data_IF_813114536382
#
_entry.id   IF_813114536382
#
_cell.length_a   1.000
_cell.length_b   1.000
_cell.length_c   1.000
_cell.angle_alpha   90.00
_cell.angle_beta   90.00
_cell.angle_gamma   90.00
#
_symmetry.space_group_name_H-M   'P 1'
#
loop_
_entity.id
_entity.type
_entity.pdbx_description
1 polymer ?
#
# COMPACT_ATOMS: atom_id res chain seq x y z
N UNK A 1 35.06 -54.83 34.91
CA UNK A 1 36.21 -54.99 35.43
C UNK A 1 37.04 -53.57 36.19
N UNK A 2 37.03 -53.69 37.08
CA UNK A 2 38.24 -52.98 38.04
C UNK A 2 37.55 -51.66 38.24
N UNK A 3 37.62 -51.66 39.51
CA UNK A 3 37.98 -50.28 40.67
C UNK A 3 38.65 -49.20 40.42
N UNK A 4 38.80 -48.03 40.95
CA UNK A 4 39.09 -47.14 41.61
C UNK A 4 38.64 -45.76 42.53
N UNK A 5 37.69 -46.32 43.92
CA UNK A 5 37.76 -45.16 44.88
C UNK A 5 38.83 -44.55 45.31
N UNK A 6 39.02 -43.36 45.06
CA UNK A 6 39.68 -42.22 46.37
C UNK A 6 38.68 -42.10 47.22
N UNK A 7 39.21 -42.13 48.95
CA UNK A 7 37.98 -41.53 49.95
C UNK A 7 39.01 -40.46 50.32
N UNK A 8 39.04 -39.24 50.93
CA UNK A 8 39.38 -38.41 51.80
C UNK A 8 38.31 -38.07 53.13
N UNK A 9 39.24 -38.28 54.08
CA UNK A 9 38.40 -38.12 55.29
C UNK A 9 38.95 -36.45 56.02
N UNK A 10 38.00 -35.99 56.35
CA UNK A 10 38.54 -34.94 57.37
C UNK A 10 37.57 -34.77 58.82
N UNK A 11 37.84 -34.38 59.45
CA UNK A 11 37.45 -34.74 61.24
C UNK A 11 36.55 -33.24 61.43
N UNK A 12 35.90 -34.02 62.19
CA UNK A 12 34.75 -33.39 62.69
C UNK A 12 35.09 -32.39 64.31
N UNK A 13 34.96 -30.85 64.53
CA UNK A 13 34.96 -30.41 65.66
C UNK A 13 33.94 -29.65 66.14
N UNK A 14 33.02 -30.03 67.14
CA UNK A 14 31.26 -29.19 67.66
C UNK A 14 31.95 -28.36 68.57
N UNK A 15 31.30 -27.14 68.48
CA UNK A 15 31.12 -26.42 69.65
C UNK A 15 29.98 -25.75 69.59
N UNK A 16 28.87 -25.98 70.46
CA UNK A 16 27.63 -25.78 70.22
C UNK A 16 27.51 -24.25 70.94
N UNK A 17 26.90 -22.73 70.75
CA UNK A 17 25.80 -22.17 71.00
C UNK A 17 25.55 -21.40 69.95
N UNK A 18 24.11 -21.85 70.41
CA UNK A 18 22.65 -21.43 69.80
C UNK A 18 22.91 -19.73 68.93
N UNK A 19 22.37 -19.85 67.95
CA UNK A 19 21.72 -18.60 67.10
C UNK A 19 21.69 -18.69 65.27
N UNK A 20 20.64 -18.77 65.00
CA UNK A 20 20.13 -19.02 63.67
C UNK A 20 21.00 -19.30 62.56
N UNK A 21 21.42 -20.48 62.43
CA UNK A 21 21.73 -20.39 60.78
C UNK A 21 21.00 -20.55 60.40
N UNK A 22 21.21 -19.58 58.85
CA UNK A 22 20.99 -19.40 57.31
C UNK A 22 22.24 -20.24 56.83
N UNK A 23 21.51 -21.00 56.23
CA UNK A 23 22.91 -21.90 55.11
C UNK A 23 22.77 -21.32 53.60
N UNK A 24 24.00 -20.62 53.82
CA UNK A 24 24.41 -19.71 52.38
C UNK A 24 25.19 -20.91 51.66
N UNK A 25 24.75 -21.79 50.68
CA UNK A 25 25.41 -22.36 49.74
C UNK A 25 25.75 -21.93 48.85
N UNK A 26 27.24 -21.61 48.87
CA UNK A 26 27.61 -21.29 47.77
C UNK A 26 27.58 -22.03 46.22
N UNK A 27 26.95 -21.32 45.24
CA UNK A 27 26.87 -21.81 44.08
C UNK A 27 28.62 -22.07 43.36
N UNK A 28 29.07 -23.18 42.65
CA UNK A 28 29.92 -23.40 41.84
C UNK A 28 30.10 -22.20 40.80
N UNK A 29 31.35 -21.75 40.50
CA UNK A 29 31.47 -20.60 39.43
C UNK A 29 30.99 -20.74 38.43
N UNK A 30 29.73 -20.20 37.74
CA UNK A 30 29.63 -20.42 36.67
C UNK A 30 30.68 -20.18 35.70
N UNK A 31 30.71 -21.62 34.56
CA UNK A 31 31.72 -20.81 33.75
C UNK A 31 31.61 -19.76 32.79
N UNK A 32 32.37 -19.05 32.47
CA UNK A 32 31.91 -18.10 31.14
C UNK A 32 31.91 -18.44 30.14
N UNK A 33 30.90 -18.97 29.67
CA UNK A 33 30.58 -18.79 28.17
C UNK A 33 31.04 -17.71 27.04
N UNK A 34 31.61 -18.09 26.41
CA UNK A 34 32.57 -17.47 25.51
C UNK A 34 30.85 -16.77 24.86
N UNK A 35 30.43 -15.60 24.55
CA UNK A 35 30.08 -15.12 23.96
C UNK A 35 30.16 -15.12 22.09
N UNK A 36 29.01 -16.16 21.74
CA UNK A 36 29.48 -16.28 20.06
C UNK A 36 28.96 -14.59 19.68
N UNK A 37 30.23 -14.02 18.83
CA UNK A 37 29.59 -12.66 18.17
C UNK A 37 29.11 -13.12 17.31
N UNK A 38 27.81 -11.97 17.21
CA UNK A 38 27.01 -12.28 16.60
C UNK A 38 27.35 -12.05 15.10
N UNK A 39 26.86 -13.05 13.98
CA UNK A 39 27.80 -12.57 12.65
C UNK A 39 27.18 -11.42 12.44
N UNK A 40 28.01 -10.47 11.88
CA UNK A 40 27.72 -9.41 11.19
C UNK A 40 26.79 -9.63 10.61
N UNK A 41 25.42 -8.76 10.00
CA UNK A 41 24.32 -8.55 9.39
C UNK A 41 24.75 -8.19 7.94
N UNK A 42 24.16 -9.20 7.29
CA UNK A 42 24.85 -9.44 5.96
C UNK A 42 23.55 -8.39 5.44
N UNK A 43 24.58 -7.33 5.04
CA UNK A 43 23.28 -6.23 3.41
C UNK A 43 22.66 -6.91 2.94
N UNK A 44 21.06 -6.18 2.99
CA UNK A 44 19.34 -6.94 2.73
C UNK A 44 20.12 -6.50 1.48
N UNK A 45 20.29 -7.63 0.80
CA UNK A 45 20.76 -7.55 -0.55
C UNK A 45 19.44 -7.26 -1.57
N UNK A 46 19.86 -6.60 -2.63
CA UNK A 46 18.72 -6.60 -3.53
C UNK A 46 17.92 -7.27 -4.21
N UNK A 47 16.87 -7.86 -3.61
CA UNK A 47 16.00 -8.80 -4.18
C UNK A 47 14.96 -8.44 -5.64
N UNK A 48 15.55 -8.99 -6.28
CA UNK A 48 15.39 -8.38 -8.15
C UNK A 48 13.72 -9.40 -8.04
N UNK A 49 12.30 -8.20 -8.75
CA UNK A 49 11.12 -8.69 -8.62
C UNK A 49 10.68 -9.50 -9.60
N UNK A 50 9.85 -10.59 -9.05
CA UNK A 50 9.56 -11.78 -9.67
C UNK A 50 9.23 -11.41 -11.24
N UNK A 51 9.15 -12.58 -12.05
CA UNK A 51 9.03 -12.35 -13.74
C UNK A 51 6.85 -11.80 -14.22
N UNK A 52 7.16 -10.45 -14.49
CA UNK A 52 5.99 -10.13 -14.94
C UNK A 52 5.72 -9.37 -13.49
N UNK A 53 6.64 -8.85 -13.21
CA UNK A 53 6.73 -7.30 -12.22
C UNK A 53 7.71 -6.38 -12.33
N UNK A 54 7.30 -5.23 -12.53
CA UNK A 54 8.12 -4.34 -12.69
C UNK A 54 7.61 -2.88 -11.33
N UNK A 55 8.99 -2.39 -11.06
CA UNK A 55 9.03 -1.68 -10.66
C UNK A 55 9.94 0.04 -10.66
N UNK A 56 10.65 0.35 -12.04
CA UNK A 56 10.76 1.07 -12.42
C UNK A 56 9.91 1.22 -14.12
N UNK A 57 9.63 2.61 -14.44
CA UNK A 57 9.03 2.60 -15.44
C UNK A 57 10.35 3.51 -16.24
N UNK A 58 11.23 3.04 -16.33
CA UNK A 58 12.59 3.41 -17.26
C UNK A 58 13.01 1.83 -17.40
N UNK A 59 12.23 0.84 -16.52
CA UNK A 59 12.79 -0.36 -17.30
C UNK A 59 12.46 -1.02 -18.80
N UNK A 60 13.96 -1.50 -19.32
CA UNK A 60 13.39 -1.51 -20.99
C UNK A 60 12.72 -2.85 -21.26
N UNK A 61 12.43 -3.47 -20.06
CA UNK A 61 11.74 -4.71 -20.13
C UNK A 61 10.17 -4.50 -20.15
N UNK A 62 10.04 -3.37 -19.54
CA UNK A 62 8.56 -3.30 -19.43
C UNK A 62 7.34 -3.62 -20.88
N UNK A 63 6.43 -3.97 -21.19
CA UNK A 63 5.64 -4.66 -22.16
C UNK A 63 4.66 -3.42 -22.93
N UNK A 64 4.97 -3.24 -24.30
CA UNK A 64 4.12 -2.73 -24.84
C UNK A 64 3.06 -1.89 -24.46
N UNK A 65 2.37 -2.78 -23.65
CA UNK A 65 0.94 -2.60 -23.00
C UNK A 65 0.95 -1.26 -21.62
N UNK A 66 2.28 -1.70 -21.56
CA UNK A 66 2.14 -0.36 -20.33
C UNK A 66 2.33 1.22 -20.86
N UNK A 67 3.19 0.88 -22.23
CA UNK A 67 3.40 2.19 -22.88
C UNK A 67 2.02 2.73 -23.18
N UNK A 68 0.58 2.60 -23.08
CA UNK A 68 -0.50 2.65 -23.98
C UNK A 68 -1.57 2.45 -22.74
N UNK A 69 -1.05 2.20 -21.30
CA UNK A 69 -1.88 1.98 -19.89
C UNK A 69 -1.73 3.74 -19.67
N UNK A 70 -3.22 3.92 -19.12
CA UNK A 70 -2.49 5.62 -18.29
C UNK A 70 -4.12 6.42 -18.46
N UNK A 71 -3.83 7.42 -17.75
CA UNK A 71 -5.40 7.96 -18.28
C UNK A 71 -5.05 9.22 -19.37
N UNK A 72 -6.16 9.51 -20.00
CA UNK A 72 -6.35 10.03 -21.72
C UNK A 72 -7.85 11.02 -20.87
N UNK A 73 -7.59 12.57 -21.53
CA UNK A 73 -8.74 13.74 -21.62
C UNK A 73 -8.89 14.05 -22.55
N UNK A 74 -10.39 14.24 -22.92
CA UNK A 74 -10.74 14.88 -24.39
C UNK A 74 -9.75 16.87 -24.53
N UNK A 75 -9.74 16.43 -25.40
CA UNK A 75 -9.24 17.97 -25.70
C UNK A 75 -10.10 18.84 -26.37
N UNK A 76 -11.51 19.68 -25.46
CA UNK A 76 -12.15 20.62 -25.92
C UNK A 76 -13.24 20.59 -25.38
N UNK A 77 -14.82 21.09 -25.76
CA UNK A 77 -15.98 21.23 -24.91
C UNK A 77 -16.78 20.23 -24.34
N UNK A 78 -16.14 18.93 -24.85
CA UNK A 78 -17.33 18.03 -24.15
C UNK A 78 -16.25 17.42 -22.86
N UNK A 79 -16.02 17.85 -22.38
CA UNK A 79 -15.49 17.34 -20.93
C UNK A 79 -15.43 15.64 -20.76
N UNK A 80 -14.84 14.58 -20.94
CA UNK A 80 -14.46 13.36 -20.97
C UNK A 80 -12.84 13.09 -20.53
N UNK A 81 -13.30 11.79 -19.39
CA UNK A 81 -11.84 11.18 -18.89
C UNK A 81 -12.03 9.75 -19.27
N UNK A 82 -10.48 9.15 -19.86
CA UNK A 82 -10.82 7.91 -20.08
C UNK A 82 -9.48 7.44 -18.83
N UNK A 83 -9.77 5.99 -18.71
CA UNK A 83 -8.38 4.90 -18.14
C UNK A 83 -8.64 3.63 -18.76
N UNK A 84 -7.23 3.60 -19.33
CA UNK A 84 -7.01 2.50 -20.24
C UNK A 84 -6.37 1.52 -19.11
N UNK A 85 -6.71 0.59 -19.02
CA UNK A 85 -6.17 -0.54 -18.12
C UNK A 85 -5.41 -1.58 -18.91
N UNK A 86 -4.10 -1.93 -18.68
CA UNK A 86 -3.07 -3.27 -19.34
C UNK A 86 -3.82 -4.59 -18.57
N UNK A 87 -4.24 -5.87 -19.27
CA UNK A 87 -4.25 -6.99 -18.59
C UNK A 87 -3.86 -7.88 -18.80
N UNK A 88 -2.36 -7.33 -19.41
CA UNK A 88 -1.58 -8.48 -19.95
C UNK A 88 -1.23 -8.89 -21.35
N UNK A 89 -0.61 -9.03 -21.96
CA UNK A 89 -0.64 -10.06 -23.14
C UNK A 89 -1.33 -8.78 -24.54
N UNK A 90 -0.71 -7.51 -24.61
CA UNK A 90 -1.79 -6.68 -25.39
C UNK A 90 -3.65 -6.32 -24.89
N UNK A 91 -3.67 -7.13 -24.12
CA UNK A 91 -5.60 -6.79 -24.06
C UNK A 91 -5.74 -5.95 -22.89
N UNK A 92 -6.73 -5.04 -22.77
CA UNK A 92 -6.73 -3.96 -22.40
C UNK A 92 -8.59 -3.61 -21.80
N UNK A 93 -8.60 -2.88 -20.84
CA UNK A 93 -9.87 -2.65 -20.69
C UNK A 93 -9.84 -0.83 -20.78
N UNK A 94 -11.10 -0.29 -21.43
CA UNK A 94 -11.08 0.79 -21.35
C UNK A 94 -12.40 1.55 -20.30
N UNK A 95 -12.22 2.46 -19.64
CA UNK A 95 -13.29 3.22 -18.86
C UNK A 95 -13.46 4.35 -19.01
N UNK A 96 -14.20 4.75 -19.68
CA UNK A 96 -14.79 6.21 -20.23
C UNK A 96 -15.72 6.92 -19.24
N UNK A 97 -15.60 7.99 -18.75
CA UNK A 97 -15.52 8.58 -17.88
C UNK A 97 -15.91 9.89 -18.14
N UNK A 98 -17.91 10.23 -18.17
CA UNK A 98 -18.68 11.71 -19.17
C UNK A 98 -17.85 12.70 -17.95
N UNK A 99 -17.57 13.65 -18.15
CA UNK A 99 -17.45 14.99 -16.96
C UNK A 99 -16.02 14.66 -16.51
N UNK A 100 -14.83 14.47 -17.00
CA UNK A 100 -13.50 14.27 -16.72
C UNK A 100 -12.87 12.98 -16.44
N UNK A 101 -11.84 12.91 -15.21
CA UNK A 101 -11.20 11.90 -14.24
C UNK A 101 -11.62 11.82 -13.32
N UNK A 102 -11.84 10.55 -12.40
CA UNK A 102 -11.74 10.81 -11.18
C UNK A 102 -10.83 11.81 -10.18
N UNK A 103 -11.67 12.06 -9.37
CA UNK A 103 -11.02 13.89 -8.75
C UNK A 103 -10.98 14.75 -9.93
N UNK A 104 -11.22 14.51 -10.77
CA UNK A 104 -11.01 16.10 -12.26
C UNK A 104 -12.24 15.98 -13.12
N UNK A 105 -13.05 16.38 -12.36
CA UNK A 105 -14.38 16.24 -13.05
C UNK A 105 -15.25 15.34 -13.17
N UNK A 106 -15.20 14.19 -13.22
CA UNK A 106 -16.00 12.71 -13.19
C UNK A 106 -16.76 13.18 -12.04
N UNK A 107 -18.49 13.02 -11.78
CA UNK A 107 -19.34 13.01 -11.21
C UNK A 107 -19.83 11.96 -10.57
N UNK A 108 -18.95 10.70 -10.43
CA UNK A 108 -19.20 9.24 -10.02
C UNK A 108 -20.43 8.59 -10.26
N UNK A 109 -21.03 8.76 -11.56
CA UNK A 109 -22.01 8.36 -12.14
C UNK A 109 -22.15 7.06 -13.20
N UNK A 110 -22.05 7.72 -14.10
CA UNK A 110 -21.95 7.04 -15.40
C UNK A 110 -20.67 6.49 -15.52
N UNK A 111 -20.18 5.60 -16.49
CA UNK A 111 -19.06 4.60 -16.81
C UNK A 111 -19.96 4.09 -18.23
N UNK A 112 -18.61 4.03 -19.14
CA UNK A 112 -18.37 3.07 -20.06
C UNK A 112 -17.42 2.20 -20.64
N UNK A 113 -17.68 0.97 -21.32
CA UNK A 113 -16.48 0.10 -20.65
C UNK A 113 -16.31 -0.72 -22.14
N UNK A 114 -14.91 -0.48 -22.82
CA UNK A 114 -14.52 -0.94 -24.41
C UNK A 114 -13.78 -1.90 -23.70
N UNK A 115 -13.33 -2.84 -24.21
CA UNK A 115 -12.35 -4.02 -24.59
C UNK A 115 -11.53 -3.72 -25.70
N UNK A 116 -10.21 -3.46 -25.48
CA UNK A 116 -9.33 -3.51 -26.65
C UNK A 116 -8.04 -4.37 -27.10
N UNK A 117 -7.52 -4.68 -28.01
CA UNK A 117 -6.65 -5.50 -27.77
C UNK A 117 -5.84 -4.96 -29.36
N UNK A 118 -4.42 -5.29 -29.39
CA UNK A 118 -3.02 -4.62 -29.97
C UNK A 118 -2.99 -5.56 -31.26
N UNK A 119 -3.87 -4.83 -32.36
CA UNK A 119 -3.75 -5.19 -34.04
C UNK A 119 -3.02 -4.22 -34.53
N UNK A 120 -2.16 -4.82 -35.16
CA UNK A 120 -1.09 -4.05 -36.67
C UNK A 120 -0.70 -2.17 -36.06
N UNK A 121 -0.08 -2.87 -34.83
CA UNK A 121 0.44 -1.54 -34.36
C UNK A 121 -0.48 -0.37 -32.99
N UNK A 122 -2.10 -0.67 -33.29
CA UNK A 122 -2.98 0.26 -32.67
C UNK A 122 -3.59 -0.75 -31.45
N UNK A 123 -4.32 -0.44 -30.85
CA UNK A 123 -5.41 -0.94 -30.07
C UNK A 123 -6.79 -0.79 -30.68
N UNK A 124 -7.23 -1.61 -31.33
CA UNK A 124 -8.42 -1.84 -31.99
C UNK A 124 -9.66 -1.78 -30.14
N UNK A 125 -10.57 -0.94 -30.38
CA UNK A 125 -11.64 -1.20 -29.28
C UNK A 125 -13.19 -1.13 -29.74
N UNK A 126 -13.77 -1.68 -28.92
CA UNK A 126 -15.58 -2.21 -29.13
C UNK A 126 -15.74 -2.14 -27.57
N UNK A 127 -17.33 -1.93 -27.73
CA UNK A 127 -18.28 -1.97 -26.77
C UNK A 127 -17.57 -3.38 -25.29
N UNK A 128 -17.24 -2.70 -24.54
CA UNK A 128 -17.34 -4.27 -23.43
C UNK A 128 -18.66 -5.27 -23.59
N UNK A 129 -18.67 -6.26 -23.99
CA UNK A 129 -20.02 -7.23 -24.41
C UNK A 129 -19.90 -8.63 -23.36
N UNK A 130 -21.10 -9.37 -23.29
CA UNK A 130 -20.82 -10.85 -22.54
C UNK A 130 -21.06 -10.78 -21.09
N UNK A 131 -20.97 -12.12 -20.90
CA UNK A 131 -20.74 -12.13 -19.61
C UNK A 131 -19.42 -11.98 -18.54
N UNK A 132 -19.39 -10.95 -17.70
CA UNK A 132 -18.30 -10.04 -17.15
C UNK A 132 -18.37 -10.44 -16.02
N UNK A 133 -17.06 -10.13 -15.21
CA UNK A 133 -16.97 -10.39 -14.01
C UNK A 133 -15.69 -9.56 -12.83
N UNK A 134 -16.43 -8.68 -12.40
CA UNK A 134 -15.39 -7.89 -11.15
C UNK A 134 -14.17 -8.68 -11.10
N UNK A 135 -13.17 -8.21 -11.93
CA UNK A 135 -11.80 -8.89 -11.34
C UNK A 135 -11.28 -10.29 -11.79
N UNK A 136 -11.82 -10.95 -12.80
CA UNK A 136 -12.03 -11.84 -13.30
C UNK A 136 -10.45 -11.83 -13.81
N UNK A 137 -9.63 -13.15 -13.92
CA UNK A 137 -8.19 -13.10 -13.96
C UNK A 137 -8.20 -13.35 -15.94
N UNK A 138 -9.07 -13.62 -16.31
CA UNK A 138 -8.69 -13.73 -18.27
C UNK A 138 -9.20 -12.09 -18.15
N UNK A 139 -8.95 -11.92 -19.41
CA UNK A 139 -9.09 -10.41 -19.94
C UNK A 139 -10.36 -10.34 -20.57
N UNK A 140 -10.78 -11.51 -21.01
CA UNK A 140 -12.42 -11.59 -21.88
C UNK A 140 -13.94 -11.41 -21.09
N UNK A 141 -13.44 -12.15 -19.74
CA UNK A 141 -14.69 -12.18 -18.52
C UNK A 141 -14.46 -10.84 -17.78
N UNK A 142 -13.00 -10.40 -17.53
CA UNK A 142 -12.33 -8.90 -16.97
C UNK A 142 -13.45 -8.17 -16.82
N UNK A 143 -14.17 -7.31 -15.86
CA UNK A 143 -15.35 -6.23 -15.50
C UNK A 143 -14.01 -5.35 -14.59
N UNK A 144 -14.08 -3.45 -14.69
CA UNK A 144 -12.98 -2.89 -14.25
C UNK A 144 -14.68 -2.48 -13.06
N UNK A 145 -15.68 -2.81 -13.13
CA UNK A 145 -16.89 -2.55 -12.39
C UNK A 145 -17.45 -3.77 -11.53
N UNK A 146 -17.65 -3.77 -10.41
CA UNK A 146 -18.85 -4.79 -9.65
C UNK A 146 -19.75 -5.10 -10.75
N UNK A 147 -20.51 -3.84 -11.25
CA UNK A 147 -21.75 -4.03 -12.20
C UNK A 147 -21.75 -3.75 -13.37
N UNK A 148 -22.00 -4.85 -14.21
CA UNK A 148 -21.65 -4.79 -15.47
C UNK A 148 -23.19 -5.38 -16.24
N UNK A 149 -23.61 -4.69 -17.30
CA UNK A 149 -22.86 -2.92 -17.61
C UNK A 149 -22.60 -2.27 -16.18
N UNK A 150 -21.99 -1.52 -15.76
CA UNK A 150 -22.19 -0.21 -15.11
C UNK A 150 -23.60 0.83 -15.40
N UNK A 151 -23.45 1.55 -14.46
CA UNK A 151 -24.96 2.69 -14.61
C UNK A 151 -23.97 4.30 -15.81
N UNK A 152 -25.07 3.89 -16.98
CA UNK A 152 -24.96 5.00 -17.58
C UNK A 152 -23.86 4.65 -19.00
N UNK A 153 -23.79 3.10 -19.19
CA UNK A 153 -23.15 2.29 -19.95
C UNK A 153 -23.87 2.68 -21.08
N UNK A 154 -23.16 3.43 -22.39
CA UNK A 154 -22.74 3.43 -23.63
C UNK A 154 -22.29 2.34 -24.80
N UNK A 155 -22.63 1.84 -25.77
CA UNK A 155 -21.70 1.68 -26.79
C UNK A 155 -20.72 2.16 -27.00
N UNK A 156 -19.51 2.52 -27.51
CA UNK A 156 -18.13 3.04 -28.44
C UNK A 156 -17.43 2.25 -29.48
N UNK A 157 -17.31 2.60 -30.16
CA UNK A 157 -16.05 1.71 -30.89
C UNK A 157 -14.75 2.81 -30.91
N UNK A 158 -13.92 2.34 -30.90
CA UNK A 158 -12.28 3.43 -31.20
C UNK A 158 -11.33 2.66 -31.08
N UNK A 159 -10.20 3.29 -31.63
CA UNK A 159 -8.49 3.30 -31.83
C UNK A 159 -8.03 3.53 -30.77
N UNK A 160 -7.18 3.30 -30.13
CA UNK A 160 -6.07 3.95 -29.12
C UNK A 160 -4.66 3.81 -30.06
N UNK A 161 -3.91 4.69 -30.64
CA UNK A 161 -2.97 4.76 -31.39
C UNK A 161 -2.22 5.94 -30.85
N UNK A 162 -0.85 6.35 -30.62
CA UNK A 162 0.21 7.36 -30.17
C UNK A 162 -0.23 7.90 -29.22
N UNK A 163 -0.80 7.41 -27.92
CA UNK A 163 -1.07 8.43 -27.26
C UNK A 163 -2.10 8.95 -27.20
N UNK A 164 -3.52 8.96 -28.49
CA UNK A 164 -4.15 9.52 -28.53
C UNK A 164 -5.41 8.12 -28.61
N UNK A 165 -6.54 8.06 -28.27
CA UNK A 165 -7.91 7.52 -27.75
C UNK A 165 -8.82 8.64 -28.91
N UNK A 166 -9.48 7.91 -29.62
CA UNK A 166 -10.40 8.22 -30.51
C UNK A 166 -11.73 7.07 -30.37
N UNK A 167 -12.70 7.80 -29.88
CA UNK A 167 -14.17 7.13 -29.59
C UNK A 167 -14.96 8.03 -30.38
N UNK A 168 -15.81 6.72 -30.78
CA UNK A 168 -16.74 6.97 -31.79
C UNK A 168 -18.09 6.37 -30.88
N UNK A 169 -19.12 7.28 -30.39
CA UNK A 169 -20.21 6.52 -30.19
C UNK A 169 -21.40 6.04 -31.28
N UNK A 170 -22.30 5.62 -30.45
CA UNK A 170 -23.64 5.15 -31.13
C UNK A 170 -24.05 6.01 -32.84
N UNK A 171 -23.90 7.53 -31.92
CA UNK A 171 -24.53 8.67 -32.93
C UNK A 171 -23.64 9.17 -33.99
N UNK A 172 -22.32 8.35 -34.16
CA UNK A 172 -21.31 9.09 -35.17
C UNK A 172 -20.71 10.14 -34.55
N UNK A 173 -20.49 10.44 -33.61
CA UNK A 173 -19.73 11.36 -32.96
C UNK A 173 -18.62 11.14 -32.56
N UNK A 174 -17.39 11.37 -32.83
CA UNK A 174 -15.97 10.86 -32.14
C UNK A 174 -15.67 12.04 -31.42
N UNK A 175 -14.96 11.49 -30.14
CA UNK A 175 -14.34 12.43 -29.28
C UNK A 175 -13.03 12.23 -29.28
N UNK A 176 -12.02 12.94 -29.45
CA UNK A 176 -10.20 12.53 -28.97
C UNK A 176 -9.96 13.06 -27.90
N UNK A 177 -9.43 11.87 -26.99
CA UNK A 177 -8.15 12.04 -26.01
C UNK A 177 -6.80 11.88 -26.14
N UNK A 178 -6.13 12.69 -25.64
CA UNK A 178 -5.00 12.51 -25.24
C UNK A 178 -4.68 12.32 -24.48
N UNK A 179 -3.14 11.11 -24.51
CA UNK A 179 -2.70 10.61 -22.81
C UNK A 179 -1.90 11.78 -21.86
N UNK A 180 -2.64 11.64 -20.95
CA UNK A 180 -1.89 12.46 -19.60
C UNK A 180 -1.55 11.86 -18.26
N UNK A 181 -0.68 12.68 -17.89
CA UNK A 181 -0.13 11.96 -16.80
C UNK A 181 -0.43 13.39 -15.72
N UNK A 182 -1.35 12.75 -14.56
CA UNK A 182 -1.20 13.89 -13.66
C UNK A 182 -0.41 13.19 -12.82
N UNK A 183 -0.23 14.05 -11.82
CA UNK A 183 0.65 14.36 -10.63
C UNK A 183 0.14 14.60 -9.18
N UNK A 184 0.46 14.07 -8.24
CA UNK A 184 -0.20 14.48 -7.01
C UNK A 184 0.63 16.29 -6.80
N UNK A 185 -0.56 16.77 -6.28
CA UNK A 185 -0.17 18.79 -6.21
C UNK A 185 0.80 18.44 -4.62
N UNK A 186 0.91 17.31 -3.59
CA UNK A 186 1.65 17.44 -2.41
C UNK A 186 2.95 16.20 -2.87
N UNK A 187 2.57 15.88 -3.63
CA UNK A 187 4.38 15.16 -4.26
C UNK A 187 5.31 16.14 -3.93
N UNK A 188 6.19 14.94 -3.04
CA UNK A 188 8.04 15.96 -2.54
C UNK A 188 7.39 17.19 -1.34
N UNK A 189 6.47 16.89 -1.03
CA UNK A 189 6.21 18.23 -0.14
C UNK A 189 7.35 17.92 1.22
N UNK A 190 7.56 18.71 1.51
CA UNK A 190 8.33 19.10 2.22
C UNK A 190 7.81 18.91 4.00
N UNK A 191 8.14 18.25 4.79
CA UNK A 191 8.00 18.18 6.00
C UNK A 191 7.98 19.33 6.47
N UNK A 192 6.87 20.05 7.38
CA UNK A 192 6.51 21.44 7.88
C UNK A 192 7.25 21.16 9.19
N UNK A 193 7.81 22.46 9.33
CA UNK A 193 8.67 22.55 10.68
C UNK A 193 8.07 22.16 11.99
N UNK A 194 8.40 21.21 12.99
CA UNK A 194 7.76 20.36 14.41
C UNK A 194 7.80 18.52 13.71
N UNK A 195 7.53 18.31 12.09
CA UNK A 195 7.35 17.05 11.85
C UNK A 195 8.68 16.50 12.05
N UNK A 196 8.39 15.35 12.35
CA UNK A 196 9.07 13.72 12.50
C UNK A 196 9.11 13.63 11.36
N UNK A 197 10.33 13.22 10.91
CA UNK A 197 10.64 12.93 9.15
C UNK A 197 11.28 11.30 9.59
N UNK A 198 10.11 10.41 9.30
CA UNK A 198 10.17 8.90 9.46
C UNK A 198 10.91 8.02 8.38
N UNK A 199 10.88 9.13 7.02
CA UNK A 199 11.63 8.76 5.70
C UNK A 199 11.90 9.43 4.61
N UNK A 200 13.47 9.84 4.63
CA UNK A 200 14.07 10.82 3.47
C UNK A 200 15.32 10.68 2.65
N UNK A 201 15.05 9.00 2.50
CA UNK A 201 16.20 8.38 1.64
C UNK A 201 17.49 8.50 2.16
N UNK A 202 17.64 9.24 3.60
CA UNK A 202 18.99 9.46 3.69
C UNK A 202 19.12 7.57 4.69
N UNK A 203 18.26 7.24 5.76
CA UNK A 203 18.38 6.21 6.70
C UNK A 203 16.81 5.44 6.99
N UNK A 204 17.31 4.64 7.58
CA UNK A 204 16.07 3.75 7.46
C UNK A 204 15.93 3.61 8.96
N UNK A 205 16.61 4.54 10.02
CA UNK A 205 16.94 4.38 11.58
C UNK A 205 15.56 4.63 12.36
N UNK A 206 14.19 5.37 11.55
CA UNK A 206 12.87 5.36 12.34
C UNK A 206 12.09 4.09 12.10
N UNK A 207 12.64 2.83 11.39
CA UNK A 207 11.89 1.87 11.22
C UNK A 207 12.62 0.52 11.69
N UNK A 208 11.81 -0.48 11.93
CA UNK A 208 11.96 -1.45 12.29
C UNK A 208 12.01 -2.56 11.10
N UNK A 209 12.53 -3.14 10.95
CA UNK A 209 12.51 -3.63 9.31
C UNK A 209 12.82 -2.85 7.89
N UNK A 210 12.35 -3.35 6.57
CA UNK A 210 12.38 -3.09 5.50
C UNK A 210 14.51 -2.84 4.93
N UNK A 211 13.85 -2.12 3.70
CA UNK A 211 15.77 -2.38 2.68
C UNK A 211 15.73 -0.81 2.42
N UNK A 212 16.32 -0.14 2.71
CA UNK A 212 16.92 1.28 1.92
C UNK A 212 17.49 0.72 0.62
N UNK A 213 16.90 1.43 -0.81
CA UNK A 213 17.39 0.17 -1.88
C UNK A 213 19.00 1.13 -2.16
N UNK A 214 20.13 1.15 -2.37
CA UNK A 214 21.75 1.69 -2.60
C UNK A 214 21.78 2.33 -3.60
N UNK A 215 20.67 1.97 -4.46
CA UNK A 215 20.63 3.04 -5.37
C UNK A 215 19.88 4.00 -5.95
N UNK A 216 18.71 3.55 -5.32
CA UNK A 216 16.98 4.62 -5.75
C UNK A 216 16.81 5.39 -4.59
N UNK A 217 17.94 5.14 -3.19
CA UNK A 217 17.41 5.65 -2.21
C UNK A 217 15.82 5.16 -1.32
N UNK A 218 14.92 4.50 -1.71
CA UNK A 218 13.91 4.16 -1.75
C UNK A 218 13.59 3.06 -0.79
N UNK A 219 12.72 3.38 0.08
CA UNK A 219 12.40 2.88 1.01
C UNK A 219 11.21 1.38 0.51
N UNK A 220 11.73 0.21 1.11
CA UNK A 220 11.19 -0.99 0.58
C UNK A 220 10.65 -1.86 1.49
N UNK A 221 9.45 -2.55 1.80
CA UNK A 221 8.91 -3.70 2.38
C UNK A 221 9.55 -4.81 2.68
N UNK A 222 10.18 -5.20 0.69
CA UNK A 222 10.36 -6.54 0.90
C UNK A 222 9.74 -7.33 0.99
N UNK A 223 8.32 -7.36 0.93
CA UNK A 223 7.20 -8.17 1.35
C UNK A 223 7.17 -8.60 2.84
N UNK A 224 7.57 -8.18 3.63
CA UNK A 224 7.32 -7.90 5.16
C UNK A 224 6.96 -6.62 5.51
N UNK A 225 6.13 -6.77 6.62
CA UNK A 225 5.45 -5.86 7.44
C UNK A 225 6.97 -4.57 8.14
N UNK A 226 6.56 -3.53 8.26
CA UNK A 226 7.59 -2.67 8.81
C UNK A 226 7.17 -2.06 9.29
N UNK A 227 8.04 -1.33 10.68
CA UNK A 227 7.23 -0.61 12.02
C UNK A 227 7.96 0.25 12.34
N UNK A 228 7.41 1.74 12.33
CA UNK A 228 7.97 2.78 13.16
C UNK A 228 8.50 2.78 14.35
N UNK A 229 9.92 2.91 15.11
CA UNK A 229 10.29 2.74 16.02
C UNK A 229 9.52 3.68 17.11
N UNK A 230 9.09 4.84 16.98
CA UNK A 230 8.11 5.93 17.45
C UNK A 230 6.59 5.10 17.58
N UNK A 231 5.90 5.65 18.46
CA UNK A 231 4.63 5.42 18.66
C UNK A 231 3.90 7.08 18.73
N UNK A 232 3.17 6.85 17.90
CA UNK A 232 1.98 7.94 17.45
C UNK A 232 0.60 7.81 18.31
N UNK A 233 0.12 8.98 18.50
CA UNK A 233 -1.85 8.93 18.73
C UNK A 233 -2.71 9.84 17.78
N UNK A 234 -2.51 11.26 18.03
CA UNK A 234 -3.21 12.02 17.40
C UNK A 234 -2.02 12.44 16.05
N UNK A 235 -2.60 12.69 14.78
CA UNK A 235 -1.42 13.10 13.93
C UNK A 235 -2.06 13.82 12.79
N UNK A 236 -1.12 14.57 11.61
CA UNK A 236 -1.20 14.65 10.53
C UNK A 236 0.05 13.92 9.74
N UNK A 237 0.00 12.76 8.73
CA UNK A 237 0.94 12.09 8.46
C UNK A 237 1.14 12.61 6.38
N UNK A 238 1.96 11.91 6.04
CA UNK A 238 2.30 12.55 4.38
C UNK A 238 3.21 11.03 3.80
N UNK A 239 2.71 10.60 3.00
CA UNK A 239 3.26 9.33 2.54
C UNK A 239 3.39 8.67 1.24
N UNK A 240 4.54 9.27 0.26
CA UNK A 240 4.70 9.07 -0.70
C UNK A 240 4.99 7.17 -0.74
N UNK A 241 4.55 6.69 -1.78
CA UNK A 241 4.38 5.49 -2.20
C UNK A 241 4.39 5.20 -3.90
N UNK A 242 4.66 4.23 -4.26
CA UNK A 242 4.59 3.52 -5.42
C UNK A 242 4.21 2.63 -5.73
N UNK A 243 3.36 2.04 -6.75
CA UNK A 243 3.16 0.99 -6.94
C UNK A 243 3.77 -0.40 -8.06
N UNK A 244 3.60 -1.24 -7.89
CA UNK A 244 4.61 -2.00 -9.10
C UNK A 244 3.47 -2.02 -10.13
N UNK A 245 3.98 -2.55 -11.59
CA UNK A 245 3.43 -2.68 -12.51
C UNK A 245 2.75 -4.11 -13.12
N UNK A 246 2.03 -5.32 -12.60
CA UNK A 246 1.75 -5.71 -12.28
C UNK A 246 0.24 -6.43 -13.16
N UNK A 247 0.62 -6.03 -14.52
CA UNK A 247 -0.37 -6.69 -15.55
C UNK A 247 -1.53 -7.66 -15.66
N UNK A 248 -0.65 -8.78 -15.36
CA UNK A 248 -1.55 -9.97 -14.51
C UNK A 248 -2.18 -10.12 -13.84
N UNK A 249 -2.21 -9.32 -12.20
CA UNK A 249 -2.37 -9.19 -11.06
C UNK A 249 -3.64 -8.92 -11.00
N UNK A 250 -4.70 -9.43 -10.11
CA UNK A 250 -5.66 -9.20 -9.66
C UNK A 250 -6.25 -9.23 -8.37
N UNK A 251 -7.43 -8.36 -8.07
CA UNK A 251 -7.86 -7.92 -6.54
C UNK A 251 -6.21 -7.84 -5.61
N UNK A 252 -6.43 -8.35 -4.58
CA UNK A 252 -5.58 -7.85 -3.73
C UNK A 252 -4.16 -8.89 -4.20
N UNK A 253 -3.93 -9.20 -5.08
CA UNK A 253 -2.73 -9.63 -5.94
C UNK A 253 -2.01 -8.48 -6.64
N UNK A 254 -2.53 -7.78 -7.06
CA UNK A 254 -2.03 -6.49 -7.89
C UNK A 254 -1.63 -5.37 -7.17
N UNK A 255 -0.48 -5.66 -6.43
CA UNK A 255 0.51 -4.56 -5.98
C UNK A 255 -0.07 -4.48 -4.14
N UNK A 256 -0.17 -5.43 -3.39
CA UNK A 256 -1.03 -4.81 -2.32
C UNK A 256 -0.01 -4.64 -1.50
N UNK A 257 -0.15 -3.57 -0.65
CA UNK A 257 0.40 -3.29 1.30
C UNK A 257 -0.44 -2.40 1.76
N UNK A 258 -0.59 -1.53 2.41
CA UNK A 258 -1.30 -0.84 3.58
C UNK A 258 -0.49 -0.38 4.45
N UNK A 259 -1.30 1.17 4.78
CA UNK A 259 -0.80 2.26 5.48
C UNK A 259 -1.60 2.13 6.86
N UNK A 260 -0.93 2.03 7.96
CA UNK A 260 -1.68 1.54 9.13
C UNK A 260 -1.42 2.42 10.38
N UNK A 261 -2.87 2.99 10.46
CA UNK A 261 -2.27 4.30 11.43
C UNK A 261 -2.82 3.64 13.02
N UNK A 262 -1.55 4.19 13.43
CA UNK A 262 -1.51 3.41 15.27
C UNK A 262 -0.96 2.08 15.10
N UNK A 263 -0.94 1.31 13.85
CA UNK A 263 -0.80 -0.32 13.47
C UNK A 263 -2.39 -1.02 14.04
N UNK A 264 -3.47 -0.13 13.90
CA UNK A 264 -5.00 -0.69 13.98
C UNK A 264 -5.82 -0.71 13.14
N UNK A 265 -5.48 1.08 12.14
CA UNK A 265 -6.39 1.34 10.99
C UNK A 265 -5.76 1.61 9.85
N UNK A 266 -5.84 0.64 8.75
CA UNK A 266 -5.42 0.41 7.06
C UNK A 266 -6.02 1.10 6.48
N UNK A 267 -5.65 2.13 5.91
CA UNK A 267 -5.59 3.14 4.43
C UNK A 267 -5.20 1.90 3.91
N UNK A 268 -5.43 1.35 2.64
CA UNK A 268 -5.50 0.33 2.14
C UNK A 268 -4.40 0.98 0.56
N UNK A 269 -3.15 0.09 0.39
CA UNK A 269 -2.43 0.34 -0.48
C UNK A 269 -2.73 -0.90 -1.60
N UNK A 270 -3.03 -0.24 -3.28
CA UNK A 270 -3.10 -1.82 -3.81
C UNK A 270 -3.31 -0.90 -5.11
N UNK A 271 -2.85 -1.63 -6.53
CA UNK A 271 -2.86 -0.98 -7.32
C UNK A 271 -4.48 -1.52 -8.02
N UNK A 272 -5.67 -0.33 -7.73
CA UNK A 272 -6.87 -0.35 -8.36
C UNK A 272 -6.94 0.46 -9.50
N UNK A 273 -6.06 0.96 -9.86
CA UNK A 273 -6.28 2.25 -11.28
C UNK A 273 -7.08 1.73 -12.29
N UNK A 274 -8.41 2.28 -12.16
CA UNK A 274 -9.67 1.97 -13.48
C UNK A 274 -10.64 1.84 -12.65
N UNK A 275 -10.44 1.06 -11.55
CA UNK A 275 -11.74 0.17 -10.42
C UNK A 275 -12.41 0.91 -10.35
N UNK A 276 -13.36 0.50 -9.18
CA UNK A 276 -14.82 0.95 -8.63
C UNK A 276 -14.00 1.41 -7.07
N UNK A 277 -13.37 1.61 -6.75
CA UNK A 277 -12.24 2.01 -5.81
C UNK A 277 -13.32 1.43 -3.91
N UNK A 278 -13.20 -0.12 -4.09
CA UNK A 278 -13.68 -0.66 -2.85
C UNK A 278 -13.10 -0.46 -1.33
N UNK A 279 -13.56 -0.49 -0.66
CA UNK A 279 -13.23 -0.66 0.83
C UNK A 279 -11.75 -0.81 1.30
N UNK A 280 -11.29 -2.67 -0.03
CA UNK A 280 -10.36 -2.95 0.44
C UNK A 280 -9.46 -2.53 -1.21
N UNK A 281 -10.02 -1.59 -1.55
CA UNK A 281 -8.77 -1.08 -2.79
C UNK A 281 -7.91 0.01 -2.20
N UNK A 282 -7.11 0.88 -3.06
CA UNK A 282 -6.52 2.14 -3.16
C UNK A 282 -7.31 3.30 -2.17
N UNK A 283 -6.96 3.58 -1.18
CA UNK A 283 -7.59 4.52 0.07
C UNK A 283 -8.54 4.21 0.59
N UNK A 284 -9.23 2.96 0.33
CA UNK A 284 -10.04 2.37 1.38
C UNK A 284 -9.99 2.07 2.87
N UNK A 285 -10.24 2.43 3.97
CA UNK A 285 -10.25 1.85 4.68
C UNK A 285 -10.90 0.43 5.00
N UNK A 286 -9.61 -0.47 5.10
CA UNK A 286 -9.71 -1.82 5.27
C UNK A 286 -11.06 -2.28 5.84
N UNK A 287 -12.36 -2.61 4.87
CA UNK A 287 -13.83 -3.43 5.63
C UNK A 287 -14.86 -2.90 6.22
N UNK A 288 -13.99 -1.06 6.12
CA UNK A 288 -14.43 -0.26 6.96
C UNK A 288 -15.35 0.60 6.08
N UNK A 289 -14.90 1.09 4.97
CA UNK A 289 -14.97 2.28 3.98
C UNK A 289 -14.81 2.57 2.58
N UNK A 290 -15.50 2.65 1.90
CA UNK A 290 -14.95 2.76 0.46
C UNK A 290 -14.76 4.27 0.13
N UNK A 291 -13.44 4.72 -0.31
CA UNK A 291 -13.24 6.15 -0.80
C UNK A 291 -14.24 6.78 -1.66
N UNK A 292 -14.35 7.51 -1.46
CA UNK A 292 -15.35 8.56 -2.11
C UNK A 292 -15.42 8.95 -3.55
N UNK A 293 -14.21 8.23 -3.70
CA UNK A 293 -13.75 8.47 -5.31
C UNK A 293 -11.82 7.48 -5.47
N UNK A 294 -12.47 7.05 -6.41
CA UNK A 294 -10.68 5.79 -6.66
C UNK A 294 -10.11 6.71 -7.63
N UNK A 295 -9.38 7.82 -6.54
CA UNK A 295 -8.42 8.70 -7.10
C UNK A 295 -7.04 7.91 -7.58
N UNK A 296 -6.89 6.67 -7.21
CA UNK A 296 -5.53 6.12 -7.81
C UNK A 296 -5.19 6.05 -9.14
N UNK A 297 -3.59 6.79 -9.17
CA UNK A 297 -3.32 6.49 -10.40
C UNK A 297 -2.43 5.85 -10.87
N UNK A 298 -2.32 4.88 -12.77
CA UNK A 298 -1.53 4.25 -12.67
C UNK A 298 -0.41 3.59 -12.23
N UNK A 299 -0.06 2.50 -12.16
CA UNK A 299 1.25 2.08 -11.23
C UNK A 299 2.55 2.40 -12.26
N UNK A 300 4.10 2.32 -11.26
CA UNK A 300 4.74 2.90 -11.65
C UNK A 300 4.62 4.53 -11.78
N UNK A 301 3.44 5.17 -11.50
CA UNK A 301 3.35 6.59 -10.91
C UNK A 301 3.57 6.87 -9.40
N UNK A 302 4.47 8.09 -9.13
CA UNK A 302 4.03 8.23 -7.56
C UNK A 302 2.60 8.91 -6.90
N UNK A 303 2.30 8.35 -5.96
CA UNK A 303 0.88 8.50 -4.99
C UNK A 303 1.68 9.07 -4.15
N UNK A 304 0.29 10.10 -3.59
CA UNK A 304 0.26 10.48 -2.04
C UNK A 304 -0.90 10.25 -1.37
N UNK A 305 -0.36 10.08 -0.19
CA UNK A 305 -1.36 10.30 0.98
C UNK A 305 -0.92 10.98 2.19
N UNK A 306 -2.32 11.88 2.44
CA UNK A 306 -2.00 12.64 3.25
C UNK A 306 -3.23 12.61 4.18
N UNK A 307 -3.02 12.05 5.07
CA UNK A 307 -4.18 11.77 6.38
C UNK A 307 -4.11 12.76 7.58
N UNK A 308 -4.94 12.84 7.99
CA UNK A 308 -5.61 13.41 9.37
C UNK A 308 -5.97 11.91 10.53
N UNK A 309 -5.17 12.04 11.33
CA UNK A 309 -5.77 11.14 12.53
C UNK A 309 -6.01 11.42 13.75
N UNK A 310 -7.17 10.60 14.30
CA UNK A 310 -7.59 10.70 15.50
C UNK A 310 -7.37 9.59 16.25
N UNK A 311 -6.98 8.70 17.26
CA UNK A 311 -7.11 7.54 17.88
C UNK A 311 -8.35 7.71 18.89
N UNK A 312 -9.16 6.24 18.52
CA UNK A 312 -10.26 5.91 19.57
C UNK A 312 -9.90 6.86 20.88
N UNK A 313 -11.07 7.17 21.60
CA UNK A 313 -10.89 7.52 23.30
C UNK A 313 -11.35 6.47 23.87
N UNK A 314 -10.31 6.26 25.27
CA UNK A 314 -10.86 5.32 26.08
C UNK A 314 -10.90 6.23 27.41
N UNK A 315 -11.70 5.74 28.39
CA UNK A 315 -11.92 6.08 29.87
C UNK A 315 -11.02 5.87 30.67
N UNK A 316 -10.82 6.14 32.06
CA UNK A 316 -10.06 5.82 32.82
C UNK A 316 -9.47 4.24 33.14
N UNK A 317 -10.73 3.75 32.76
CA UNK A 317 -10.69 2.29 33.20
C UNK A 317 -10.25 1.91 31.90
N UNK A 318 -9.71 2.38 30.65
CA UNK A 318 -9.27 1.43 29.32
C UNK A 318 -10.50 1.49 28.76
N UNK A 319 -11.71 1.36 29.17
CA UNK A 319 -12.74 1.05 28.04
C UNK A 319 -12.76 1.86 27.18
N UNK A 320 -12.51 1.52 25.64
CA UNK A 320 -13.30 2.36 24.61
C UNK A 320 -14.77 3.27 24.66
N UNK A 321 -14.67 4.73 24.49
CA UNK A 321 -15.64 5.60 24.57
C UNK A 321 -15.94 6.44 23.31
N UNK A 322 -14.90 6.41 22.46
CA UNK A 322 -15.46 7.05 21.23
C UNK A 322 -14.48 6.22 19.76
N UNK A 323 -14.66 6.00 18.86
CA UNK A 323 -14.30 5.43 17.86
C UNK A 323 -13.21 6.28 17.14
N UNK A 324 -12.08 5.89 16.70
CA UNK A 324 -11.15 6.82 16.25
C UNK A 324 -11.72 7.55 14.55
N UNK A 325 -11.18 8.74 14.11
CA UNK A 325 -11.42 9.93 13.46
C UNK A 325 -10.32 9.75 12.38
N UNK A 326 -10.70 10.02 10.81
CA UNK A 326 -9.84 9.63 9.53
C UNK A 326 -10.27 10.56 8.69
N UNK A 327 -9.67 11.62 8.52
CA UNK A 327 -9.37 12.51 6.98
C UNK A 327 -8.40 12.17 6.15
N UNK A 328 -8.37 11.82 4.95
CA UNK A 328 -7.29 11.17 3.63
C UNK A 328 -7.65 11.91 2.41
N UNK A 329 -6.74 11.75 2.22
CA UNK A 329 -6.79 12.59 0.99
C UNK A 329 -5.83 11.61 -0.01
N UNK A 330 -5.94 11.21 -0.98
CA UNK A 330 -4.80 10.45 -2.47
C UNK A 330 -4.57 11.21 -3.09
N UNK A 331 -3.61 11.64 -3.64
CA UNK A 331 -3.12 12.30 -4.61
C UNK A 331 -3.82 13.85 -4.59
N UNK A 332 -4.10 14.40 -3.54
CA UNK A 332 -4.66 15.80 -3.36
C UNK A 332 -6.16 15.63 -3.38
N UNK A 333 -6.48 14.52 -3.63
CA UNK A 333 -8.18 14.42 -4.05
C UNK A 333 -8.98 13.67 -2.29
N UNK A 334 -9.59 14.58 -2.02
CA UNK A 334 -10.48 13.95 -0.50
C UNK A 334 -11.19 12.82 -0.93
N UNK A 335 -10.96 11.70 -0.09
CA UNK A 335 -11.16 10.38 -0.59
C UNK A 335 -12.21 9.48 0.96
N UNK A 336 -11.76 10.15 1.88
CA UNK A 336 -12.57 10.12 2.86
C UNK A 336 -12.15 11.52 3.92
N UNK A 337 -13.78 12.06 4.53
CA UNK A 337 -14.02 13.32 4.96
C UNK A 337 -14.24 12.85 6.34
N UNK A 338 -13.16 12.82 7.53
CA UNK A 338 -13.86 12.86 9.08
C UNK A 338 -14.67 11.73 9.37
N UNK A 339 -14.50 10.01 8.80
CA UNK A 339 -15.03 9.44 8.97
C UNK A 339 -14.63 8.47 10.37
N UNK A 340 -15.69 7.66 10.71
CA UNK A 340 -15.89 7.31 12.04
C UNK A 340 -14.69 5.60 11.57
N UNK A 341 -14.01 4.82 12.24
CA UNK A 341 -13.59 3.97 12.39
C UNK A 341 -14.23 3.03 13.31
N UNK A 342 -14.70 2.46 13.15
CA UNK A 342 -16.03 0.95 14.45
C UNK A 342 -15.01 0.26 15.19
N UNK A 343 -13.83 0.49 14.77
CA UNK A 343 -12.91 -0.96 15.17
C UNK A 343 -11.55 -0.74 14.49
N UNK A 344 -10.13 -1.90 15.06
CA UNK A 344 -9.50 -1.80 13.81
C UNK A 344 -9.84 -2.68 13.13
N UNK A 345 -9.14 -3.04 11.78
CA UNK A 345 -9.07 -3.39 10.65
C UNK A 345 -8.44 -5.02 11.12
N UNK A 346 -7.86 -5.55 9.79
CA UNK A 346 -7.39 -6.61 9.77
C UNK A 346 -5.63 -6.76 9.96
N UNK A 347 -5.09 -7.71 10.16
CA UNK A 347 -3.73 -7.49 10.62
C UNK A 347 -3.31 -6.41 11.77
N UNK A 348 -4.14 -5.89 12.38
CA UNK A 348 -3.86 -4.80 13.79
C UNK A 348 -2.95 -5.39 14.67
N UNK A 349 -2.61 -4.34 15.31
CA UNK A 349 -1.84 -4.86 16.72
C UNK A 349 -2.79 -5.12 17.91
N UNK A 350 -2.32 -5.69 19.15
CA UNK A 350 -3.28 -6.30 19.83
C UNK A 350 -3.55 -5.57 21.07
N UNK A 351 -2.56 -4.71 21.20
CA UNK A 351 -3.08 -3.68 21.77
C UNK A 351 -4.43 -2.95 22.27
N UNK A 352 -4.62 -2.81 23.18
CA UNK A 352 -5.92 -1.78 23.03
C UNK A 352 -6.15 -1.25 22.51
N UNK A 353 -7.54 -0.15 21.43
CA UNK A 353 -7.52 0.83 20.40
C UNK A 353 -7.82 2.01 21.84
N UNK A 354 -7.16 3.45 21.28
CA UNK A 354 -6.93 4.59 22.05
C UNK A 354 -5.38 4.71 22.98
N UNK A 355 -4.58 3.47 22.37
CA UNK A 355 -3.34 3.54 22.84
C UNK A 355 -2.42 3.95 21.77
N UNK A 356 -1.07 4.79 21.78
CA UNK A 356 -0.46 5.35 20.97
C UNK A 356 0.43 4.04 20.63
N UNK A 357 0.58 3.91 19.44
CA UNK A 357 1.07 2.59 18.46
C UNK A 357 2.14 3.05 17.19
N UNK A 358 3.02 2.27 16.96
CA UNK A 358 3.42 2.62 15.57
C UNK A 358 2.71 2.73 13.88
N UNK A 359 3.44 3.36 13.54
CA UNK A 359 2.58 3.57 11.41
C UNK A 359 3.44 2.46 11.12
N UNK A 360 2.19 1.25 10.53
CA UNK A 360 2.90 -0.12 9.93
C UNK A 360 2.58 0.28 8.18
N UNK A 361 3.71 -0.08 7.62
CA UNK A 361 3.74 -0.05 6.14
C UNK A 361 3.82 -2.00 5.93
N UNK A 362 2.45 -2.30 5.68
CA UNK A 362 1.97 -3.74 5.00
C UNK A 362 3.16 -4.43 3.91
N UNK A 363 4.24 -5.24 4.45
CA UNK A 363 4.89 -6.51 3.27
C UNK A 363 3.53 -7.52 3.19
N UNK A 364 3.31 -7.44 1.81
CA UNK A 364 2.29 -8.81 1.46
C UNK A 364 2.79 -9.06 -0.09
N UNK A 365 4.18 -9.15 -0.07
CA UNK A 365 4.73 -9.90 -0.61
C UNK A 365 4.78 -9.25 -2.28
N UNK A 366 4.58 -8.18 -2.33
CA UNK A 366 4.61 -7.19 -3.47
C UNK A 366 5.82 -6.31 -3.15
N UNK A 367 6.80 -5.82 -3.97
CA UNK A 367 7.76 -4.82 -4.05
C UNK A 367 7.28 -3.21 -3.99
N UNK A 368 7.02 -2.60 -2.58
CA UNK A 368 6.64 -1.73 -3.01
C UNK A 368 7.61 -0.34 -2.58
N UNK A 369 7.19 0.35 -2.87
CA UNK A 369 8.75 1.68 -2.76
C UNK A 369 7.47 2.95 -2.00
N UNK A 370 8.29 3.52 -1.31
CA UNK A 370 8.29 4.17 -0.50
C UNK A 370 9.24 5.73 -0.45
N UNK A 371 8.67 6.97 -0.57
CA UNK A 371 9.64 7.83 -0.22
C UNK A 371 8.89 8.99 0.71
N UNK A 372 9.60 9.84 1.07
CA UNK A 372 8.99 10.96 1.44
C UNK A 372 7.64 10.84 3.05
N UNK A 373 8.16 10.11 3.78
CA UNK A 373 7.24 9.66 4.81
C UNK A 373 7.53 10.82 6.52
N UNK A 374 6.96 11.24 6.76
CA UNK A 374 6.32 12.57 7.67
C UNK A 374 5.66 12.31 8.82
N UNK A 375 5.37 12.82 9.94
CA UNK A 375 4.40 13.48 10.92
C UNK A 375 4.39 14.28 11.79
N UNK A 376 3.27 15.04 11.79
CA UNK A 376 3.26 16.41 13.08
C UNK A 376 2.36 15.59 13.82
N UNK A 377 2.54 15.40 15.16
CA UNK A 377 1.82 14.99 16.66
C UNK A 377 0.76 16.49 16.47
N UNK A 378 -0.32 15.95 16.70
CA UNK A 378 -1.64 16.53 17.47
C UNK A 378 -1.54 16.16 18.43
N UNK A 379 -1.68 17.29 19.85
CA UNK A 379 -1.54 17.41 21.05
C UNK A 379 -2.79 17.34 21.93
#
# INVERSE_FOLDING_TARGET
MTFRRALFSMSLAAAMTGGVMYTFAAEPPKKAEAKKAEPAKKADAEKKPAAGVWTDAADATLPADFALQGEYVSQGGDATGAQVIALNAGEFQVVVLPGGLPGAGWDGKSKSLLVGKIEGGKVALKAAEGARKYLAAKPEEFSATSKFPPEGHKAYTGVLEAGTLSLTADGGKTIELKKTLRTSPTLEAKPPAGAVVLFDGSNKDKWKGGRVDEKTKLLNTDGADIVTTDKFLNYTAHVEFMLPFKPEGRGQGRGNSGFYQVDHYEVQILDSFGLDGKNNECGGVYTKAEPSVNACLPPLTWQTYDVEFTAAKTDATGKKIANARLTARLNGVLIHDNIEINGPTGGARKDPEGTPGPIKLQGHGNPLQFRNVWIVEKK
#
